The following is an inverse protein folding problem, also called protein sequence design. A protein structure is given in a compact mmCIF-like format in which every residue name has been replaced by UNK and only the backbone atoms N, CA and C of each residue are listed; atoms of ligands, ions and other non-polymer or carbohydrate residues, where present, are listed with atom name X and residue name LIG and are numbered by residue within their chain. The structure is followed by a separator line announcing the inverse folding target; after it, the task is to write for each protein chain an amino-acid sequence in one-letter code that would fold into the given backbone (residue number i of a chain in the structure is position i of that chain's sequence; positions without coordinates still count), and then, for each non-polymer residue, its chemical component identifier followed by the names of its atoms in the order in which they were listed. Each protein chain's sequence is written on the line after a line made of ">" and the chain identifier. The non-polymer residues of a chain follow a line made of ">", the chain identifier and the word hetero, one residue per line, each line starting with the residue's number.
data_IF_478538248630
#
_entry.id   IF_478538248630
#
_cell.length_a   1.000
_cell.length_b   1.000
_cell.length_c   1.000
_cell.angle_alpha   90.00
_cell.angle_beta   90.00
_cell.angle_gamma   90.00
#
_symmetry.space_group_name_H-M   'P 1'
#
loop_
_entity.id
_entity.type
_entity.pdbx_description
1 polymer ?
#
# COMPACT_ATOMS: atom_id res chain seq x y z
N UNK A 1 -12.53 5.73 3.29
CA UNK A 1 -12.68 5.59 1.91
C UNK A 1 -11.69 5.89 0.94
N UNK A 2 -11.46 5.05 -0.19
CA UNK A 2 -10.20 5.47 -1.20
C UNK A 2 -11.25 5.47 -2.73
N UNK A 3 -11.45 6.32 -3.27
CA UNK A 3 -11.64 6.29 -4.46
C UNK A 3 -10.07 6.10 -5.39
N UNK A 4 -9.95 5.49 -6.96
CA UNK A 4 -8.91 5.10 -7.59
C UNK A 4 -9.63 6.21 -8.52
N UNK A 5 -8.46 7.04 -9.28
CA UNK A 5 -8.66 7.71 -10.40
C UNK A 5 -7.99 7.27 -11.75
N UNK A 6 -8.62 6.97 -12.91
CA UNK A 6 -7.52 5.42 -13.93
C UNK A 6 -8.34 6.84 -15.15
N UNK A 7 -7.31 7.29 -15.79
CA UNK A 7 -7.25 8.52 -17.18
C UNK A 7 -8.06 7.86 -17.57
N UNK A 8 -7.72 6.37 -18.22
CA UNK A 8 -8.24 5.88 -19.61
C UNK A 8 -9.65 5.10 -19.45
N UNK A 9 -10.15 4.84 -17.73
CA UNK A 9 -11.57 4.78 -17.64
C UNK A 9 -12.89 5.98 -17.50
N UNK A 10 -12.21 6.86 -16.83
CA UNK A 10 -13.15 8.02 -16.27
C UNK A 10 -13.79 8.46 -17.45
N UNK A 11 -15.28 8.35 -17.10
CA UNK A 11 -16.25 8.92 -17.84
C UNK A 11 -16.74 10.36 -18.09
N UNK A 12 -16.20 10.89 -16.32
CA UNK A 12 -16.41 12.52 -16.01
C UNK A 12 -15.26 12.43 -15.35
N UNK A 13 -14.42 13.80 -14.64
CA UNK A 13 -13.58 14.72 -14.02
C UNK A 13 -14.78 14.92 -13.35
N UNK A 14 -15.78 15.60 -13.70
CA UNK A 14 -16.76 16.72 -12.80
C UNK A 14 -17.17 15.81 -12.01
N UNK A 15 -18.18 14.51 -12.48
CA UNK A 15 -18.68 13.53 -11.65
C UNK A 15 -17.83 12.97 -10.58
N UNK A 16 -16.80 12.55 -10.61
CA UNK A 16 -15.50 12.35 -10.13
C UNK A 16 -15.28 13.67 -9.00
N UNK A 17 -15.26 14.68 -9.18
CA UNK A 17 -15.00 15.74 -8.28
C UNK A 17 -16.31 15.96 -7.35
N UNK A 18 -17.50 15.84 -7.93
CA UNK A 18 -18.75 15.66 -7.10
C UNK A 18 -19.32 14.73 -6.12
N UNK A 19 -18.67 13.70 -6.35
CA UNK A 19 -18.49 12.38 -5.81
C UNK A 19 -17.62 12.81 -4.22
N UNK A 20 -16.22 13.17 -4.88
CA UNK A 20 -15.27 13.76 -3.74
C UNK A 20 -15.44 14.36 -2.85
N UNK A 21 -16.35 16.00 -2.80
CA UNK A 21 -16.67 16.74 -2.32
C UNK A 21 -18.02 16.10 -1.50
N UNK A 22 -19.12 14.89 -1.93
CA UNK A 22 -19.60 14.31 -0.78
C UNK A 22 -19.34 13.29 0.23
N UNK A 23 -17.70 12.74 -0.07
CA UNK A 23 -16.89 12.30 0.83
C UNK A 23 -16.38 13.01 1.53
N UNK A 24 -16.37 14.11 1.25
CA UNK A 24 -14.82 15.72 2.05
C UNK A 24 -16.13 16.06 2.74
N UNK A 25 -17.27 16.13 2.62
CA UNK A 25 -18.68 16.54 3.41
C UNK A 25 -18.65 15.35 4.66
N UNK A 26 -18.86 14.08 4.53
CA UNK A 26 -18.87 13.41 5.42
C UNK A 26 -18.19 13.49 6.84
N UNK A 27 -19.18 13.28 7.99
CA UNK A 27 -18.26 13.69 9.35
C UNK A 27 -16.96 12.36 9.83
N UNK A 28 -17.82 11.18 9.19
CA UNK A 28 -17.13 9.87 9.67
C UNK A 28 -16.09 9.09 8.84
N UNK A 29 -16.08 10.07 7.69
CA UNK A 29 -15.49 9.47 6.82
C UNK A 29 -13.91 9.79 6.37
N UNK A 30 -12.68 9.41 6.57
CA UNK A 30 -11.97 9.66 6.10
C UNK A 30 -11.54 9.41 4.92
N UNK A 31 -10.87 10.41 3.98
CA UNK A 31 -11.55 9.98 2.38
C UNK A 31 -9.94 10.57 1.84
N UNK A 32 -9.54 9.80 0.76
CA UNK A 32 -7.99 9.57 0.31
C UNK A 32 -8.59 9.30 -0.91
N UNK A 33 -7.73 9.78 -2.43
CA UNK A 33 -7.92 9.66 -3.69
C UNK A 33 -6.12 8.92 -3.88
N UNK A 34 -6.46 7.71 -5.02
CA UNK A 34 -5.44 6.98 -5.15
C UNK A 34 -5.25 7.69 -7.22
N UNK A 35 -4.74 8.64 -7.61
CA UNK A 35 -4.49 8.74 -9.23
C UNK A 35 -3.42 7.66 -9.90
N UNK A 36 -4.05 6.62 -10.80
CA UNK A 36 -3.02 6.33 -11.14
C UNK A 36 -2.23 6.62 -12.59
N UNK A 37 -1.28 6.71 -12.10
CA UNK A 37 -0.34 7.31 -12.81
C UNK A 37 0.18 6.77 -14.29
N UNK A 38 -0.32 7.31 -15.78
CA UNK A 38 -0.30 6.41 -16.27
C UNK A 38 1.30 6.98 -17.67
N UNK A 39 2.79 6.75 -17.66
CA UNK A 39 3.49 7.46 -17.93
C UNK A 39 3.54 8.06 -19.00
N UNK A 40 2.61 7.82 -20.13
CA UNK A 40 2.62 8.46 -21.64
C UNK A 40 1.08 9.48 -21.44
N UNK A 41 0.64 9.34 -20.30
CA UNK A 41 -0.27 10.66 -19.93
C UNK A 41 -0.27 11.37 -18.42
N UNK A 42 0.93 11.22 -18.12
CA UNK A 42 1.48 11.66 -16.57
C UNK A 42 0.96 13.15 -16.44
N UNK A 43 1.18 13.89 -17.21
CA UNK A 43 0.89 15.36 -16.87
C UNK A 43 -0.66 15.59 -17.27
N UNK A 44 -1.49 15.01 -17.78
CA UNK A 44 -2.90 15.05 -17.40
C UNK A 44 -3.36 14.22 -16.40
N UNK A 45 -2.56 13.14 -15.21
CA UNK A 45 -3.15 12.57 -14.53
C UNK A 45 -2.46 13.76 -13.43
N UNK A 46 -1.38 14.94 -13.73
CA UNK A 46 -0.79 15.69 -12.87
C UNK A 46 -2.14 17.11 -12.58
N UNK A 47 -2.08 16.86 -13.75
CA UNK A 47 -3.11 18.50 -14.18
C UNK A 47 -4.65 17.88 -13.30
N UNK A 48 -5.79 16.63 -13.30
CA UNK A 48 -6.22 16.60 -12.28
C UNK A 48 -6.08 16.38 -10.97
N UNK A 49 -5.21 15.61 -10.48
CA UNK A 49 -4.76 15.04 -9.35
C UNK A 49 -4.31 17.18 -8.51
N UNK A 50 -4.02 18.02 -9.49
CA UNK A 50 -3.70 19.52 -8.92
C UNK A 50 -4.92 19.92 -9.00
N UNK A 51 -5.68 19.80 -10.00
CA UNK A 51 -7.28 20.31 -9.70
C UNK A 51 -8.11 19.92 -8.40
N UNK A 52 -8.26 18.31 -8.19
CA UNK A 52 -8.76 17.86 -6.98
C UNK A 52 -8.01 18.26 -5.79
N UNK A 53 -6.75 18.44 -5.71
CA UNK A 53 -5.89 18.92 -4.61
C UNK A 53 -6.65 20.51 -4.13
N UNK A 54 -6.77 21.35 -5.17
CA UNK A 54 -7.37 22.40 -5.15
C UNK A 54 -9.22 22.36 -4.85
N UNK A 55 -9.62 21.78 -5.09
CA UNK A 55 -11.13 21.14 -5.01
C UNK A 55 -11.76 20.59 -3.92
N UNK A 56 -10.76 20.23 -3.69
CA UNK A 56 -11.46 19.04 -2.23
C UNK A 56 -10.40 18.96 -1.41
N UNK A 57 -10.44 18.45 -0.16
CA UNK A 57 -10.16 18.68 0.98
C UNK A 57 -9.59 17.08 1.26
N UNK A 58 -8.56 16.07 0.32
CA UNK A 58 -8.26 15.42 0.89
C UNK A 58 -7.34 14.44 0.88
N UNK A 59 -6.33 13.42 0.93
CA UNK A 59 -5.08 13.06 0.85
C UNK A 59 -5.19 12.09 -0.61
N UNK A 60 -4.34 12.62 -1.21
CA UNK A 60 -4.09 12.25 -2.16
C UNK A 60 -2.68 11.66 -2.69
N UNK A 61 -2.81 10.67 -3.21
CA UNK A 61 -1.42 9.85 -3.48
C UNK A 61 -1.34 9.71 -5.29
N UNK A 62 -0.07 9.94 -5.63
CA UNK A 62 0.18 9.71 -7.22
C UNK A 62 0.94 8.35 -6.98
N UNK A 63 0.16 7.44 -7.40
CA UNK A 63 0.04 5.92 -7.13
C UNK A 63 1.03 5.42 -8.78
N UNK A 64 2.02 4.97 -8.72
CA UNK A 64 3.34 4.35 -10.02
C UNK A 64 1.96 3.12 -10.07
N UNK A 65 1.87 2.69 -11.44
CA UNK A 65 1.86 1.60 -12.26
C UNK A 65 2.46 -0.11 -12.31
N UNK A 66 2.02 -0.89 -12.04
CA UNK A 66 2.90 -2.17 -11.91
C UNK A 66 2.47 -3.30 -12.63
N UNK A 67 3.12 -3.82 -13.82
CA UNK A 67 2.66 -5.57 -14.20
C UNK A 67 2.77 -6.19 -13.29
N UNK A 68 1.84 -7.48 -13.90
CA UNK A 68 1.63 -8.77 -13.26
C UNK A 68 0.40 -9.01 -12.56
N UNK A 69 -0.44 -7.54 -12.60
CA UNK A 69 -1.79 -7.48 -11.09
C UNK A 69 -2.92 -8.79 -11.45
N UNK A 70 -2.87 -9.96 -10.66
CA UNK A 70 -3.89 -10.33 -10.78
C UNK A 70 -3.10 -12.19 -11.39
N UNK A 71 -1.97 -12.11 -11.83
CA UNK A 71 -1.35 -13.16 -12.43
C UNK A 71 -0.82 -13.98 -11.78
N UNK A 72 -0.21 -14.16 -10.43
CA UNK A 72 0.61 -14.26 -9.62
C UNK A 72 1.93 -14.10 -9.09
N UNK A 73 1.38 -12.55 -8.97
CA UNK A 73 2.38 -11.79 -8.41
C UNK A 73 2.72 -10.60 -9.33
N UNK A 74 3.30 -9.41 -8.62
CA UNK A 74 3.93 -7.86 -9.56
C UNK A 74 5.65 -8.34 -9.87
N UNK A 75 5.48 -8.57 -10.97
CA UNK A 75 6.61 -8.93 -11.66
C UNK A 75 7.69 -7.23 -12.22
N UNK A 76 7.11 -5.96 -12.17
CA UNK A 76 7.52 -4.79 -12.54
C UNK A 76 7.00 -3.88 -12.44
N UNK A 77 7.77 -2.35 -11.65
CA UNK A 77 6.94 -1.25 -11.92
C UNK A 77 7.05 -0.76 -13.19
N UNK A 78 5.87 0.21 -13.45
CA UNK A 78 6.18 1.02 -15.02
C UNK A 78 7.36 1.60 -15.20
N UNK A 79 7.79 2.23 -16.42
CA UNK A 79 8.73 3.21 -16.29
C UNK A 79 9.01 4.93 -16.08
N UNK A 80 9.12 5.20 -14.93
CA UNK A 80 8.99 6.72 -15.04
C UNK A 80 10.58 7.48 -14.89
N UNK A 81 9.96 8.78 -15.63
CA UNK A 81 11.11 9.89 -15.49
C UNK A 81 11.88 10.23 -14.00
N UNK A 82 13.05 10.55 -13.87
CA UNK A 82 13.19 10.67 -12.30
C UNK A 82 12.55 12.28 -12.16
N UNK A 83 12.40 12.97 -12.71
CA UNK A 83 11.30 14.13 -12.54
C UNK A 83 10.20 13.52 -12.14
N UNK A 84 9.47 12.64 -13.10
CA UNK A 84 8.24 11.84 -12.54
C UNK A 84 8.16 11.36 -11.06
N UNK A 85 9.16 10.55 -10.92
CA UNK A 85 9.23 9.57 -9.86
C UNK A 85 9.30 10.82 -8.50
N UNK A 86 10.41 12.00 -8.94
CA UNK A 86 10.25 13.06 -7.58
C UNK A 86 8.80 13.48 -7.59
N UNK A 87 8.21 14.51 -8.42
CA UNK A 87 6.70 14.88 -8.65
C UNK A 87 5.73 13.72 -7.45
N UNK A 88 5.98 12.40 -7.82
CA UNK A 88 5.33 11.41 -7.13
C UNK A 88 5.16 11.38 -5.73
N UNK A 89 6.68 11.70 -5.53
CA UNK A 89 7.17 11.24 -3.89
C UNK A 89 6.76 12.34 -3.16
N UNK A 90 6.65 14.20 -3.73
CA UNK A 90 6.93 15.32 -3.30
C UNK A 90 4.61 15.71 -3.44
N UNK A 91 4.05 15.25 -4.21
CA UNK A 91 2.93 15.60 -4.26
C UNK A 91 2.13 14.67 -3.39
N UNK A 92 1.73 15.81 -2.37
CA UNK A 92 0.64 15.38 -1.03
C UNK A 92 -0.66 16.41 -1.69
N UNK A 93 -1.78 15.69 -1.08
CA UNK A 93 -3.43 16.22 -0.78
C UNK A 93 -3.49 17.10 0.14
N UNK A 94 -4.58 18.00 0.44
CA UNK A 94 -4.72 18.38 1.55
C UNK A 94 -5.13 17.32 3.09
N UNK A 95 -4.67 18.11 4.13
CA UNK A 95 -5.27 17.40 4.91
C UNK A 95 -6.26 17.06 5.75
N UNK A 96 -7.12 16.37 6.04
CA UNK A 96 -8.38 16.49 6.33
C UNK A 96 -8.67 16.80 7.30
N UNK A 97 -9.84 18.03 7.90
CA UNK A 97 -9.51 18.70 8.85
C UNK A 97 -10.29 17.63 10.07
N UNK A 98 -10.68 16.05 10.21
CA UNK A 98 -11.41 15.29 10.80
C UNK A 98 -10.63 15.06 11.36
N UNK A 99 -11.33 14.90 12.54
CA UNK A 99 -10.81 13.85 14.48
C UNK A 99 -10.84 12.68 14.13
N UNK A 100 -10.81 11.44 13.40
CA UNK A 100 -11.05 10.44 13.62
C UNK A 100 -9.86 9.12 13.54
N UNK A 101 -10.20 7.94 14.44
CA UNK A 101 -8.83 6.88 14.75
C UNK A 101 -7.79 6.79 13.74
N UNK A 102 -6.76 6.33 14.22
CA UNK A 102 -5.89 6.21 12.80
C UNK A 102 -6.06 5.06 11.67
N UNK A 103 -5.39 5.80 10.61
CA UNK A 103 -5.54 4.50 9.37
C UNK A 103 -5.02 3.19 9.49
N UNK A 104 -5.31 2.62 9.13
CA UNK A 104 -4.54 1.40 9.04
C UNK A 104 -3.31 1.45 7.94
N UNK A 105 -3.25 2.21 7.08
CA UNK A 105 -2.30 2.77 6.20
C UNK A 105 -1.28 3.84 6.55
N UNK A 106 -1.56 4.05 7.99
CA UNK A 106 -0.45 4.57 8.81
C UNK A 106 -0.08 3.89 9.83
N UNK A 107 1.27 3.79 9.15
CA UNK A 107 2.45 2.54 9.71
C UNK A 107 3.77 3.31 10.94
N UNK A 108 3.46 2.52 11.74
CA UNK A 108 4.91 2.48 12.89
C UNK A 108 6.25 2.10 12.45
N UNK A 109 7.15 1.85 11.37
CA UNK A 109 8.02 1.60 11.03
C UNK A 109 8.98 1.82 12.16
N UNK A 110 9.54 0.28 12.32
CA UNK A 110 10.73 0.37 14.13
C UNK A 110 12.10 -0.14 13.44
N UNK A 111 12.99 0.60 13.59
CA UNK A 111 14.39 0.33 12.96
C UNK A 111 14.95 -0.16 14.28
N UNK A 112 16.16 -1.00 13.64
CA UNK A 112 17.61 -1.85 14.87
C UNK A 112 17.66 -0.54 15.75
N UNK A 113 18.46 0.51 15.11
CA UNK A 113 18.54 1.75 16.18
C UNK A 113 18.06 2.37 17.35
N UNK A 114 16.44 1.47 17.42
CA UNK A 114 16.08 1.83 18.00
C UNK A 114 15.09 3.19 17.95
N UNK A 115 15.05 3.53 16.73
CA UNK A 115 14.24 4.96 16.09
C UNK A 115 13.03 4.12 15.72
N UNK A 116 11.89 4.99 15.87
CA UNK A 116 10.55 4.93 14.81
C UNK A 116 10.17 6.17 14.06
N UNK A 117 9.70 5.78 13.01
CA UNK A 117 9.14 6.79 12.03
C UNK A 117 7.37 6.19 11.48
N UNK A 118 6.63 7.51 11.34
CA UNK A 118 5.65 7.03 11.23
C UNK A 118 5.36 7.34 9.85
N UNK A 119 5.61 6.14 8.89
CA UNK A 119 5.11 6.24 7.47
C UNK A 119 3.96 6.04 6.80
N UNK A 120 2.92 6.45 5.63
CA UNK A 120 2.23 5.75 5.00
C UNK A 120 2.33 4.39 4.21
N UNK A 121 2.07 3.57 3.90
CA UNK A 121 1.71 2.47 2.56
C UNK A 121 1.90 3.48 1.18
N UNK A 122 1.78 4.41 1.16
CA UNK A 122 2.06 5.23 -0.08
C UNK A 122 3.34 6.18 -0.01
N UNK A 123 3.37 6.25 1.26
CA UNK A 123 5.41 6.28 1.57
C UNK A 123 6.55 5.29 1.30
N UNK A 124 5.56 4.04 1.50
CA UNK A 124 6.81 3.03 1.57
C UNK A 124 6.33 2.57 -0.49
N UNK A 125 5.97 2.83 -1.06
CA UNK A 125 5.24 2.33 -2.24
C UNK A 125 5.95 3.72 -3.05
N UNK A 126 6.22 4.94 -2.94
CA UNK A 126 6.51 5.75 -3.61
C UNK A 126 8.05 6.04 -3.49
N UNK A 127 8.34 5.29 -2.54
CA UNK A 127 10.17 5.33 -2.00
C UNK A 127 10.31 4.29 -2.66
N UNK A 128 10.20 2.87 -3.14
CA UNK A 128 9.99 1.85 -3.76
C UNK A 128 10.35 1.08 -2.32
N UNK A 129 10.07 1.34 -1.49
CA UNK A 129 10.32 0.69 0.42
C UNK A 129 9.92 -0.53 0.65
N UNK A 130 9.35 -1.72 -0.46
CA UNK A 130 8.01 -2.61 -0.69
C UNK A 130 8.69 -3.61 -0.90
N UNK A 131 9.75 -3.67 -0.89
CA UNK A 131 10.88 -5.44 -0.92
C UNK A 131 11.19 -6.15 0.42
N UNK A 132 10.06 -6.82 1.00
CA UNK A 132 10.67 -7.63 2.34
C UNK A 132 10.99 -8.79 2.14
N UNK A 133 11.48 -9.13 0.55
CA UNK A 133 11.87 -10.77 0.40
C UNK A 133 13.07 -11.25 1.84
N UNK A 134 12.57 -12.20 2.35
CA UNK A 134 12.98 -12.75 3.67
C UNK A 134 12.58 -12.93 5.02
N UNK A 135 11.70 -11.50 5.17
CA UNK A 135 10.97 -11.37 6.12
C UNK A 135 9.87 -12.34 6.20
N UNK A 136 9.45 -11.70 7.45
CA UNK A 136 8.11 -12.38 7.97
C UNK A 136 7.26 -11.57 8.00
N UNK A 137 6.18 -12.05 7.22
CA UNK A 137 4.94 -11.28 6.70
C UNK A 137 3.56 -12.03 7.53
N UNK A 138 2.81 -11.47 7.87
CA UNK A 138 1.87 -11.76 8.97
C UNK A 138 0.41 -11.61 7.94
N UNK A 139 0.72 -11.31 6.91
CA UNK A 139 -0.55 -11.06 6.22
C UNK A 139 -0.83 -12.98 5.74
N UNK A 140 -2.42 -12.90 6.15
CA UNK A 140 -3.27 -14.07 6.16
C UNK A 140 -3.50 -14.75 7.64
N UNK A 141 -2.79 -13.53 8.69
CA UNK A 141 -3.13 -13.57 9.93
C UNK A 141 -4.15 -12.29 10.12
N UNK A 142 -3.17 -11.11 9.82
CA UNK A 142 -3.75 -9.45 9.98
C UNK A 142 -5.02 -9.25 9.20
N UNK A 143 -4.74 -10.30 7.86
CA UNK A 143 -5.94 -9.89 7.17
C UNK A 143 -5.84 -11.25 5.84
N UNK A 144 -7.31 -11.35 5.06
CA UNK A 144 -7.57 -12.10 4.54
C UNK A 144 -8.11 -11.39 3.05
N UNK A 145 -7.58 -12.27 1.94
CA UNK A 145 -8.09 -11.74 0.47
C UNK A 145 -8.88 -13.04 0.06
N UNK A 146 -10.57 -12.45 0.23
CA UNK A 146 -11.60 -13.77 -0.72
C UNK A 146 -11.94 -13.60 -2.39
N UNK A 147 -11.38 -13.79 -2.90
CA UNK A 147 -11.86 -13.83 -4.40
C UNK A 147 -13.60 -13.74 -4.84
N UNK A 148 -13.96 -13.30 -5.79
CA UNK A 148 -15.31 -13.45 -6.27
C UNK A 148 -15.54 -14.98 -6.10
N UNK A 149 -14.77 -15.76 -6.74
CA UNK A 149 -14.98 -17.32 -7.04
C UNK A 149 -15.30 -18.07 -5.65
N UNK A 150 -14.76 -17.18 -4.10
CA UNK A 150 -14.90 -18.21 -2.77
C UNK A 150 -13.23 -18.07 -2.62
N UNK A 151 -12.36 -18.28 -3.40
CA UNK A 151 -10.92 -18.62 -3.28
C UNK A 151 -10.45 -18.15 -2.16
N UNK A 152 -9.66 -18.39 -0.72
CA UNK A 152 -9.42 -17.55 0.44
C UNK A 152 -7.71 -17.30 -0.15
N UNK A 153 -7.00 -16.41 -0.26
CA UNK A 153 -5.71 -15.83 0.22
C UNK A 153 -4.97 -15.06 1.41
N UNK A 154 -4.09 -15.52 1.64
CA UNK A 154 -3.14 -14.42 2.32
C UNK A 154 -3.27 -13.43 2.08
N UNK A 155 -2.89 -12.66 1.07
CA UNK A 155 -2.73 -11.57 0.19
C UNK A 155 -2.63 -11.27 -1.22
N UNK A 156 -2.83 -10.00 -1.64
CA UNK A 156 -3.15 -10.02 -2.68
C UNK A 156 -1.64 -10.53 -3.87
N UNK A 157 -0.96 -10.75 -3.10
CA UNK A 157 0.57 -11.49 -3.82
C UNK A 157 0.48 -12.57 -4.62
N UNK A 158 -0.35 -13.37 -3.47
CA UNK A 158 -0.62 -14.87 -3.90
C UNK A 158 0.51 -16.17 -3.77
N UNK A 159 1.44 -15.69 -3.33
CA UNK A 159 2.85 -16.25 -3.26
C UNK A 159 2.50 -17.58 -2.64
N UNK A 160 1.89 -18.00 -1.38
CA UNK A 160 1.35 -19.86 -1.32
C UNK A 160 0.23 -20.19 -1.86
N UNK A 161 -0.61 -19.74 -3.23
CA UNK A 161 -1.79 -19.74 -3.42
C UNK A 161 -2.70 -19.85 -2.90
N UNK A 162 -4.03 -20.41 -3.11
CA UNK A 162 -5.44 -20.60 -2.10
C UNK A 162 -5.06 -21.60 -0.97
N UNK A 163 -5.35 -20.60 0.40
CA UNK A 163 -5.25 -21.37 1.46
C UNK A 163 -6.47 -21.98 2.19
N UNK A 164 -7.69 -21.93 1.27
CA UNK A 164 -8.94 -22.45 1.03
C UNK A 164 -10.14 -21.87 0.85
N UNK A 165 -11.72 -22.13 0.76
CA UNK A 165 -12.27 -21.68 0.42
C UNK A 165 -13.62 -21.18 1.35
N UNK A 166 -14.38 -20.29 1.28
CA UNK A 166 -15.77 -20.10 2.01
C UNK A 166 -16.64 -20.86 1.60
N UNK A 167 -16.88 -22.31 0.84
CA UNK A 167 -17.47 -23.14 0.61
C UNK A 167 -16.84 -24.18 1.74
N UNK A 168 -15.38 -24.37 1.88
CA UNK A 168 -14.79 -25.56 2.75
C UNK A 168 -16.17 -25.57 4.10
N UNK A 169 -16.08 -26.89 4.40
CA UNK A 169 -16.86 -26.80 5.89
C UNK A 169 -15.99 -26.80 7.15
N UNK A 170 -14.17 -26.81 6.82
CA UNK A 170 -13.33 -26.79 8.01
C UNK A 170 -12.62 -26.28 7.20
N UNK A 171 -12.00 -24.34 7.87
CA UNK A 171 -11.08 -24.27 7.11
C UNK A 171 -10.04 -23.83 8.46
N UNK A 172 -8.56 -24.08 8.04
CA UNK A 172 -7.31 -23.92 8.78
C UNK A 172 -6.84 -22.80 8.41
N UNK A 173 -6.80 -21.73 9.07
CA UNK A 173 -6.42 -20.39 9.32
C UNK A 173 -4.99 -19.90 9.67
N UNK A 174 -4.10 -19.91 8.98
CA UNK A 174 -2.47 -19.31 9.32
C UNK A 174 -2.65 -18.65 10.78
N UNK A 175 -2.05 -19.31 11.70
CA UNK A 175 -1.57 -18.68 13.02
C UNK A 175 0.27 -18.57 12.95
N UNK A 176 0.82 -18.72 11.91
CA UNK A 176 1.91 -18.60 11.79
C UNK A 176 2.46 -17.50 10.58
N UNK A 177 3.57 -16.97 10.89
CA UNK A 177 4.08 -15.83 9.60
C UNK A 177 4.52 -16.74 8.33
N UNK A 178 4.22 -15.95 7.16
CA UNK A 178 5.27 -17.00 6.13
C UNK A 178 6.55 -16.14 5.68
N UNK A 179 7.49 -16.67 5.05
CA UNK A 179 8.50 -15.68 4.52
C UNK A 179 8.01 -15.28 2.95
N UNK A 180 8.15 -14.03 2.90
CA UNK A 180 8.12 -13.10 1.70
C UNK A 180 9.15 -13.70 0.36
N UNK A 181 8.44 -14.11 -0.25
CA UNK A 181 9.40 -14.19 -1.74
C UNK A 181 8.80 -13.39 -2.73
N UNK A 182 8.14 -12.60 -2.57
CA UNK A 182 7.73 -11.42 -3.28
C UNK A 182 8.54 -10.19 -3.31
N UNK A 183 9.01 -9.85 -4.70
CA UNK A 183 9.89 -8.62 -4.51
C UNK A 183 9.55 -7.19 -4.45
N UNK A 184 8.55 -6.94 -5.03
CA UNK A 184 7.79 -5.81 -4.86
C UNK A 184 5.78 -6.25 -3.93
N UNK A 185 5.78 -5.25 -2.90
CA UNK A 185 4.98 -5.24 -2.16
C UNK A 185 4.18 -4.33 -2.49
N UNK A 186 2.65 -4.23 -3.04
CA UNK A 186 1.98 -2.72 -3.58
C UNK A 186 0.98 -2.39 -2.94
N UNK A 187 -0.25 -3.74 -2.68
CA UNK A 187 -1.76 -3.29 -1.67
C UNK A 187 -0.94 -2.74 -0.33
N UNK A 188 -2.01 -1.92 -0.42
CA UNK A 188 -1.65 -0.63 0.92
C UNK A 188 -2.12 -1.56 1.99
N UNK A 189 -3.39 -2.44 1.87
CA UNK A 189 -3.91 -3.52 3.07
C UNK A 189 -2.94 -4.44 2.97
N UNK A 190 -2.08 -4.89 2.44
CA UNK A 190 -1.06 -6.15 2.57
C UNK A 190 0.11 -5.68 3.18
N UNK A 191 0.48 -3.85 2.91
CA UNK A 191 1.67 -3.55 3.45
C UNK A 191 1.35 -2.95 5.08
N UNK A 192 -0.14 -3.34 5.15
CA UNK A 192 -0.77 -2.95 7.10
C UNK A 192 -0.52 -4.20 7.94
N UNK A 193 -0.24 -5.33 6.90
CA UNK A 193 0.03 -6.61 7.36
C UNK A 193 1.33 -6.24 8.22
N UNK A 194 1.57 -6.99 9.10
CA UNK A 194 3.09 -6.91 10.28
C UNK A 194 4.15 -7.70 9.06
N UNK A 195 5.42 -7.06 9.32
CA UNK A 195 6.12 -7.36 8.80
C UNK A 195 7.67 -7.13 9.49
N UNK A 196 8.39 -8.29 10.09
CA UNK A 196 9.47 -8.76 10.58
C UNK A 196 10.60 -9.14 9.96
N UNK A 197 12.24 -8.53 9.79
CA UNK A 197 12.93 -8.57 9.44
C UNK A 197 13.95 -9.62 10.81
N UNK A 198 13.37 -10.78 10.71
CA UNK A 198 13.91 -11.78 12.07
C UNK A 198 15.06 -11.85 12.50
N UNK A 199 15.99 -11.88 10.89
CA UNK A 199 17.54 -12.02 10.65
C UNK A 199 18.06 -10.86 11.54
N UNK A 200 17.56 -9.40 11.65
CA UNK A 200 17.79 -7.97 11.20
C UNK A 200 18.17 -8.18 13.04
N UNK A 201 16.83 -8.47 13.31
CA UNK A 201 16.62 -8.24 14.78
C UNK A 201 17.70 -9.76 15.10
N UNK A 202 18.04 -10.36 14.86
CA UNK A 202 18.81 -10.71 15.65
C UNK A 202 20.48 -10.66 16.01
N UNK A 203 20.83 -10.37 14.67
CA UNK A 203 21.44 -9.77 14.29
C UNK A 203 22.04 -8.83 15.39
N UNK A 204 21.09 -7.97 15.42
CA UNK A 204 21.56 -6.41 16.83
C UNK A 204 20.94 -7.21 18.07
N UNK A 205 20.81 -8.15 18.40
CA UNK A 205 20.75 -8.81 19.70
C UNK A 205 22.01 -9.48 20.00
N UNK A 206 22.77 -10.03 18.97
CA UNK A 206 24.50 -10.23 19.28
C UNK A 206 25.35 -9.23 19.31
N UNK A 207 25.23 -8.47 21.15
CA UNK A 207 26.66 -8.02 21.14
C UNK A 207 27.53 -8.35 20.68
N UNK A 208 28.74 -8.58 19.77
CA UNK A 208 29.43 -9.21 20.03
C UNK A 208 30.14 -9.29 21.13
N UNK A 209 30.15 -10.55 22.05
CA UNK A 209 31.17 -10.40 23.31
C UNK A 209 32.69 -10.30 22.46
N UNK A 210 33.36 -8.95 23.60
CA UNK A 210 34.70 -8.80 23.43
C UNK A 210 35.00 -9.68 24.05
N UNK A 211 35.52 -10.86 24.05
CA UNK A 211 36.18 -11.91 24.69
C UNK A 211 37.47 -11.84 24.52
N UNK A 212 38.34 -10.98 25.06
CA UNK A 212 39.60 -11.08 24.84
C UNK A 212 40.12 -9.19 24.62
N UNK A 213 40.74 -8.26 25.91
CA UNK A 213 41.36 -7.53 25.55
C UNK A 213 42.97 -8.03 25.86
#
# INVERSE_FOLDING_TARGET
>A
MSLSYHIEDIKSESHFIGVSKVLEASQNTRFHVNVMMVPERFDDCLEFASRLKQEVRCSIALQPLFEGFGHGGITKKYSYTPEQEQIMKDFLGRPGLKTLPPSMAELEVNYVDGTTENLSTFDLIANDQTNFVGWDCYAGIDSLVITFSGDIYRSWCMQDGPIGSIYDENIELPIHPTKCRTKICQCGVDLSAKKVNTKLVLSNQQKIAVTQL
#
